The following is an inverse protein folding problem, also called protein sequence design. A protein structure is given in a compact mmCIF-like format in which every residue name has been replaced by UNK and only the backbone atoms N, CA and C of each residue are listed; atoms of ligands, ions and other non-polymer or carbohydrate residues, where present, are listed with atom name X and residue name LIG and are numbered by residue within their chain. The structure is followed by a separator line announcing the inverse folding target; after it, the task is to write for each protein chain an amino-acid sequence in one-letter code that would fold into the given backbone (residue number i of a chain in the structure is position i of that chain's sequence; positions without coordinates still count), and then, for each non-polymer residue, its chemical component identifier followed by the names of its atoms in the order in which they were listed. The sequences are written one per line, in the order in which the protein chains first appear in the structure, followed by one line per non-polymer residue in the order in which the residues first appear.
data_IF_031406620917
#
_entry.id   IF_031406620917
#
_cell.length_a   1.000
_cell.length_b   1.000
_cell.length_c   1.000
_cell.angle_alpha   90.00
_cell.angle_beta   90.00
_cell.angle_gamma   90.00
#
_symmetry.space_group_name_H-M   'P 1'
#
loop_
_entity.id
_entity.type
_entity.pdbx_description
1 polymer ?
#
# COMPACT_ATOMS: atom_id res chain seq x y z
N UNK A 1 63.22 10.12 -12.16
CA UNK A 1 62.74 9.23 -10.98
C UNK A 1 61.08 10.20 -10.33
N UNK A 2 59.98 9.13 -10.63
CA UNK A 2 58.90 8.96 -10.27
C UNK A 2 57.76 10.21 -10.02
N UNK A 3 56.95 10.36 -11.18
CA UNK A 3 55.45 10.66 -10.88
C UNK A 3 54.41 11.44 -9.47
N UNK A 4 54.04 12.42 -9.64
CA UNK A 4 52.68 12.60 -9.25
C UNK A 4 51.95 13.15 -9.68
N UNK A 5 51.25 12.62 -10.59
CA UNK A 5 49.61 12.99 -10.85
C UNK A 5 48.59 12.64 -9.87
N UNK A 6 48.18 14.07 -9.61
CA UNK A 6 47.29 14.36 -8.49
C UNK A 6 45.93 15.02 -9.66
N UNK A 7 45.28 14.80 -10.31
CA UNK A 7 44.19 15.01 -10.08
C UNK A 7 42.67 15.00 -9.07
N UNK A 8 41.91 15.95 -9.19
CA UNK A 8 41.13 15.63 -8.18
C UNK A 8 39.75 16.67 -8.32
N UNK A 9 38.97 16.34 -9.60
CA UNK A 9 37.88 17.08 -9.47
C UNK A 9 36.50 16.70 -8.71
N UNK A 10 36.61 17.89 -8.10
CA UNK A 10 35.67 17.50 -6.53
C UNK A 10 34.34 17.32 -7.22
N UNK A 11 33.78 15.92 -7.63
CA UNK A 11 32.17 16.04 -7.97
C UNK A 11 31.52 15.63 -6.49
N UNK A 12 30.41 16.83 -6.69
CA UNK A 12 29.07 17.07 -6.13
C UNK A 12 27.79 15.64 -6.35
N UNK A 13 28.51 14.58 -5.74
CA UNK A 13 27.25 13.72 -5.40
C UNK A 13 26.25 14.42 -5.07
N UNK A 14 25.34 14.98 -5.64
CA UNK A 14 24.07 15.07 -5.07
C UNK A 14 23.04 13.70 -4.74
N UNK A 15 23.30 13.70 -3.26
CA UNK A 15 22.70 12.19 -2.91
C UNK A 15 21.16 12.50 -2.67
N UNK A 16 20.23 11.62 -4.05
CA UNK A 16 18.69 11.69 -4.01
C UNK A 16 18.15 10.63 -2.92
N UNK A 17 18.46 11.44 -1.96
CA UNK A 17 17.45 10.40 -0.51
C UNK A 17 16.34 9.78 -1.77
N UNK A 18 16.18 8.38 -1.32
CA UNK A 18 14.69 8.24 -1.67
C UNK A 18 13.97 8.51 -0.78
N UNK A 19 12.80 9.76 -1.24
CA UNK A 19 11.64 9.76 -0.58
C UNK A 19 10.89 8.32 -0.20
N UNK A 20 11.07 7.95 1.16
CA UNK A 20 10.10 7.28 2.00
C UNK A 20 8.53 7.59 1.70
N UNK A 21 8.18 7.13 0.62
CA UNK A 21 6.63 7.59 0.71
C UNK A 21 6.17 6.63 2.39
N UNK A 22 5.80 7.24 2.79
CA UNK A 22 4.92 6.75 4.13
C UNK A 22 3.80 6.15 3.62
N UNK A 23 4.19 4.78 3.50
CA UNK A 23 3.32 3.69 2.73
C UNK A 23 1.85 4.19 3.70
N UNK A 24 0.55 3.83 3.12
CA UNK A 24 -0.48 4.29 4.09
C UNK A 24 -0.47 2.94 5.54
N UNK A 25 -1.15 3.14 6.33
CA UNK A 25 -0.95 2.03 7.64
C UNK A 25 -0.91 0.83 6.88
N UNK A 26 -1.02 -0.04 7.57
CA UNK A 26 -1.98 -1.58 6.70
C UNK A 26 -3.46 -1.41 7.02
N UNK A 27 -4.46 -1.87 6.56
CA UNK A 27 -5.85 -1.84 6.59
C UNK A 27 -5.98 -3.11 7.65
N UNK A 28 -6.78 -2.89 8.53
CA UNK A 28 -7.41 -3.45 10.03
C UNK A 28 -9.18 -3.71 9.72
N UNK A 29 -9.29 -4.66 10.08
CA UNK A 29 -10.63 -5.60 9.67
C UNK A 29 -11.54 -4.55 9.76
N UNK A 30 -11.78 -3.33 10.89
CA UNK A 30 -12.50 -2.44 11.20
C UNK A 30 -12.79 -1.54 10.39
N UNK A 31 -11.77 -0.88 10.36
CA UNK A 31 -10.88 0.17 9.18
C UNK A 31 -11.93 -0.16 7.84
N UNK A 32 -11.53 -2.03 7.27
CA UNK A 32 -12.24 -1.91 6.03
C UNK A 32 -13.72 -2.15 6.01
N UNK A 33 -14.19 -2.46 7.04
CA UNK A 33 -15.76 -2.52 7.48
C UNK A 33 -16.13 -1.08 6.97
N UNK A 34 -15.37 -0.24 8.04
CA UNK A 34 -15.65 1.46 8.10
C UNK A 34 -15.99 2.07 6.71
N UNK A 35 -15.03 1.71 5.86
CA UNK A 35 -15.09 2.15 4.49
C UNK A 35 -16.27 1.53 3.64
N UNK A 36 -15.88 0.06 3.41
CA UNK A 36 -17.27 -0.36 2.96
C UNK A 36 -18.54 0.11 3.00
N UNK A 37 -19.25 0.36 4.68
CA UNK A 37 -20.11 0.56 5.12
C UNK A 37 -20.46 2.50 4.42
N UNK A 38 -19.21 2.73 4.66
CA UNK A 38 -20.18 4.21 4.59
C UNK A 38 -19.74 4.85 2.59
N UNK A 39 -21.42 5.08 2.73
CA UNK A 39 -21.61 5.10 1.04
C UNK A 39 -21.17 6.43 0.16
N UNK A 40 -20.30 7.38 1.10
CA UNK A 40 -19.26 8.12 0.39
C UNK A 40 -18.18 7.99 -0.78
N UNK A 41 -18.15 6.53 -0.05
CA UNK A 41 -16.60 5.61 -1.30
C UNK A 41 -17.36 4.89 -1.79
N UNK A 42 -16.35 4.72 -3.53
CA UNK A 42 -16.78 4.18 -4.44
C UNK A 42 -16.14 3.08 -4.13
N UNK A 43 -16.50 1.70 -4.90
CA UNK A 43 -16.30 0.50 -4.84
C UNK A 43 -14.56 0.51 -5.09
N UNK A 44 -14.21 0.90 -6.45
CA UNK A 44 -13.10 1.31 -7.30
C UNK A 44 -12.20 1.71 -5.87
N UNK A 45 -12.72 3.06 -5.16
CA UNK A 45 -11.82 3.76 -4.03
C UNK A 45 -11.18 3.08 -3.25
N UNK A 46 -12.50 2.08 -2.64
CA UNK A 46 -11.94 1.11 -1.46
C UNK A 46 -10.91 0.16 -2.01
N UNK A 47 -11.06 -0.48 -3.12
CA UNK A 47 -10.27 -1.26 -3.39
C UNK A 47 -8.57 -0.37 -4.04
N UNK A 48 -8.54 0.67 -4.04
CA UNK A 48 -7.21 1.78 -3.96
C UNK A 48 -6.95 2.11 -3.05
N UNK A 49 -7.43 2.02 -1.82
CA UNK A 49 -6.76 1.94 -0.71
C UNK A 49 -6.39 0.78 -0.55
N UNK A 50 -6.99 -0.93 -0.15
CA UNK A 50 -6.88 -1.95 -0.25
C UNK A 50 -5.21 -2.23 -0.74
N UNK A 51 -5.48 -1.66 -1.94
CA UNK A 51 -4.24 -2.05 -2.85
C UNK A 51 -3.18 -1.25 -2.45
N UNK A 52 -3.22 -0.51 -1.83
CA UNK A 52 -1.76 0.44 -1.10
C UNK A 52 -1.84 0.23 0.41
N UNK A 53 -2.34 0.30 1.14
CA UNK A 53 -2.63 -0.44 2.27
C UNK A 53 -2.00 -2.07 2.80
N UNK A 54 -2.52 -2.94 1.72
CA UNK A 54 -2.79 -4.43 2.04
C UNK A 54 -3.97 -4.65 3.62
N UNK A 55 -3.70 -5.58 4.04
CA UNK A 55 -4.34 -6.26 5.22
C UNK A 55 -3.59 -6.49 6.33
N UNK A 56 -3.69 -6.20 7.50
CA UNK A 56 -3.24 -6.16 8.83
C UNK A 56 -4.00 -7.74 9.27
N UNK A 57 -4.78 -8.19 8.31
CA UNK A 57 -5.56 -9.42 8.87
C UNK A 57 -5.25 -10.58 7.74
N UNK A 58 -5.03 -11.89 7.89
CA UNK A 58 -5.73 -13.22 7.04
C UNK A 58 -7.10 -13.47 6.94
N UNK A 59 -8.14 -13.38 5.88
CA UNK A 59 -9.09 -13.38 6.11
C UNK A 59 -9.76 -14.26 5.90
N UNK A 60 -10.78 -15.33 6.94
CA UNK A 60 -11.01 -16.53 7.02
C UNK A 60 -12.43 -16.60 6.00
N UNK A 61 -12.83 -17.59 5.65
CA UNK A 61 -14.25 -17.83 4.67
C UNK A 61 -15.50 -17.09 5.43
N UNK A 62 -15.41 -16.87 6.66
CA UNK A 62 -16.15 -16.34 7.44
C UNK A 62 -16.73 -14.97 6.95
N UNK A 63 -14.94 -14.11 7.22
CA UNK A 63 -14.38 -12.62 7.19
C UNK A 63 -15.09 -12.40 5.63
N UNK A 64 -14.67 -13.63 4.52
CA UNK A 64 -14.95 -12.98 3.10
C UNK A 64 -16.72 -12.59 2.75
N UNK A 65 -17.63 -13.36 3.44
CA UNK A 65 -18.41 -13.69 3.44
C UNK A 65 -19.24 -12.59 4.09
N UNK A 66 -18.87 -11.98 5.10
CA UNK A 66 -19.20 -10.39 6.26
C UNK A 66 -19.13 -9.43 5.38
N UNK A 67 -17.58 -9.17 4.74
CA UNK A 67 -17.02 -8.25 3.55
C UNK A 67 -17.84 -8.37 2.39
N UNK A 68 -18.33 -9.10 2.14
CA UNK A 68 -19.67 -8.92 0.81
C UNK A 68 -20.76 -8.54 1.36
N UNK A 69 -21.25 -8.93 2.76
CA UNK A 69 -22.35 -8.47 3.08
C UNK A 69 -22.63 -7.24 3.54
N UNK A 70 -21.14 -6.97 4.29
CA UNK A 70 -20.96 -5.01 3.90
C UNK A 70 -20.69 -4.29 2.86
N UNK A 71 -20.83 -5.43 1.81
CA UNK A 71 -20.86 -4.14 -0.12
C UNK A 71 -20.11 -4.37 -0.49
N UNK A 72 -18.36 -5.14 -0.06
CA UNK A 72 -17.08 -5.26 -1.13
C UNK A 72 -18.21 -6.28 -2.35
N UNK A 73 -17.13 -5.19 -3.18
CA UNK A 73 -17.83 -5.61 -4.32
C UNK A 73 -16.54 -6.75 -4.88
N UNK A 74 -16.67 -7.61 -6.14
CA UNK A 74 -15.70 -8.19 -6.78
C UNK A 74 -14.10 -7.86 -6.89
N UNK A 75 -14.22 -6.54 -7.18
CA UNK A 75 -12.78 -6.01 -7.29
C UNK A 75 -12.00 -5.66 -5.68
N UNK A 76 -12.70 -5.02 -4.92
CA UNK A 76 -12.38 -5.44 -3.34
C UNK A 76 -11.79 -6.26 -2.90
N UNK A 77 -12.86 -7.15 -3.22
CA UNK A 77 -12.15 -9.04 -2.53
C UNK A 77 -11.30 -9.00 -3.55
N UNK A 78 -11.20 -9.15 -4.43
CA UNK A 78 -9.78 -9.76 -5.47
C UNK A 78 -8.29 -9.01 -5.21
N UNK A 79 -8.40 -7.44 -4.83
CA UNK A 79 -7.16 -6.59 -4.30
C UNK A 79 -6.99 -7.13 -2.67
N UNK A 80 -7.88 -7.56 -2.08
CA UNK A 80 -7.93 -7.53 -0.41
C UNK A 80 -6.97 -9.78 -0.31
N UNK A 81 -7.70 -10.49 -1.29
CA UNK A 81 -7.25 -11.61 -1.46
C UNK A 81 -5.58 -11.48 -1.59
N UNK A 82 -5.34 -10.92 -3.25
CA UNK A 82 -4.16 -10.49 -3.50
C UNK A 82 -2.46 -9.98 -2.20
N UNK A 83 -3.58 -9.54 -1.24
CA UNK A 83 -2.72 -9.45 -0.02
C UNK A 83 -2.60 -10.39 1.06
N UNK A 84 -3.38 -11.33 1.35
CA UNK A 84 -3.44 -12.07 1.85
C UNK A 84 -2.90 -13.39 2.24
#
# INVERSE_FOLDING_TARGET
MRLRLRGGILGVAAFAAPLAAQSPPPLDKTELIRLLTNPLFAQTEVADVVRRSCLTFRPTERDWADLRNAGAGGEVIATAAACA
#
